data_IF_275713329409
#
_entry.id   IF_275713329409
#
_cell.length_a   1.000
_cell.length_b   1.000
_cell.length_c   1.000
_cell.angle_alpha   90.00
_cell.angle_beta   90.00
_cell.angle_gamma   90.00
#
_symmetry.space_group_name_H-M   'P 1'
#
loop_
_entity.id
_entity.type
_entity.pdbx_description
1 polymer ?
#
# COMPACT_ATOMS: atom_id res chain seq x y z
N UNK A 1 -13.54 32.29 -13.87
CA UNK A 1 -14.48 32.64 -13.02
C UNK A 1 -15.07 31.77 -12.08
N UNK A 2 -14.01 32.06 -10.82
CA UNK A 2 -14.27 31.35 -9.60
C UNK A 2 -15.65 31.68 -8.88
N UNK A 3 -16.96 31.49 -9.27
CA UNK A 3 -18.48 31.78 -8.67
C UNK A 3 -18.34 31.27 -7.52
N UNK A 4 -18.88 32.83 -7.21
CA UNK A 4 -19.13 32.79 -5.62
C UNK A 4 -20.17 32.10 -4.69
N UNK A 5 -19.43 31.26 -3.52
CA UNK A 5 -20.50 30.58 -2.78
C UNK A 5 -21.10 31.13 -1.56
N UNK A 6 -22.58 31.02 -1.59
CA UNK A 6 -23.49 31.30 -0.62
C UNK A 6 -23.30 30.52 0.90
N UNK A 7 -22.23 31.19 1.69
CA UNK A 7 -21.83 30.62 3.04
C UNK A 7 -22.93 29.78 4.48
N UNK A 8 -24.06 30.03 4.48
CA UNK A 8 -24.87 29.13 5.54
C UNK A 8 -26.12 28.62 4.96
N UNK A 9 -26.82 28.49 4.20
CA UNK A 9 -27.94 27.78 3.53
C UNK A 9 -27.30 26.41 3.21
N UNK A 10 -25.97 26.07 2.62
CA UNK A 10 -25.14 25.37 2.20
C UNK A 10 -25.09 24.28 3.24
N UNK A 11 -24.64 24.36 4.49
CA UNK A 11 -23.95 23.40 5.28
C UNK A 11 -25.01 22.73 6.09
N UNK A 12 -26.20 23.22 6.18
CA UNK A 12 -27.20 22.54 6.41
C UNK A 12 -27.58 21.31 5.41
N UNK A 13 -27.51 21.77 3.96
CA UNK A 13 -27.89 21.17 3.43
C UNK A 13 -27.05 20.06 2.83
N UNK A 14 -25.90 20.67 2.92
CA UNK A 14 -24.61 19.08 2.58
C UNK A 14 -24.98 18.62 3.59
N UNK A 15 -25.20 18.46 4.84
CA UNK A 15 -24.93 17.73 5.84
C UNK A 15 -26.40 16.75 5.59
N UNK A 16 -27.82 17.59 5.37
CA UNK A 16 -28.56 16.48 5.20
C UNK A 16 -28.29 15.19 3.84
N UNK A 17 -27.81 16.10 3.13
CA UNK A 17 -27.65 15.78 1.55
C UNK A 17 -26.68 14.09 1.83
N UNK A 18 -25.73 14.42 3.28
CA UNK A 18 -24.49 13.16 3.21
C UNK A 18 -25.27 12.35 4.11
N UNK A 19 -26.15 12.91 5.15
CA UNK A 19 -26.94 11.73 5.79
C UNK A 19 -28.10 10.78 5.23
N UNK A 20 -28.70 11.51 4.00
CA UNK A 20 -29.28 10.42 3.42
C UNK A 20 -28.38 9.65 2.43
N UNK A 21 -27.61 9.78 1.91
CA UNK A 21 -25.77 9.02 1.19
C UNK A 21 -25.92 8.22 2.22
N UNK A 22 -25.63 8.26 3.47
CA UNK A 22 -25.22 7.13 4.16
C UNK A 22 -25.82 6.21 4.42
N UNK A 23 -27.32 7.17 4.71
CA UNK A 23 -28.27 6.06 4.94
C UNK A 23 -28.64 5.12 3.92
N UNK A 24 -28.82 5.33 2.68
CA UNK A 24 -28.98 4.56 1.33
C UNK A 24 -28.32 3.92 1.18
N UNK A 25 -26.91 4.62 1.16
CA UNK A 25 -25.37 4.12 0.28
C UNK A 25 -24.26 3.56 1.19
N UNK A 26 -24.38 3.76 2.41
CA UNK A 26 -23.32 3.57 3.31
C UNK A 26 -22.11 4.33 3.39
N UNK A 27 -22.64 5.09 2.39
CA UNK A 27 -20.93 6.04 2.44
C UNK A 27 -20.50 6.68 3.57
N UNK A 28 -19.16 6.62 3.57
CA UNK A 28 -18.20 7.36 4.29
C UNK A 28 -18.12 8.99 4.24
N UNK A 29 -18.30 9.27 4.84
CA UNK A 29 -17.71 11.05 5.32
C UNK A 29 -16.48 11.81 4.42
N UNK A 30 -15.70 10.69 4.44
CA UNK A 30 -14.41 10.98 3.64
C UNK A 30 -14.63 10.60 2.15
N UNK A 31 -15.10 9.88 1.98
CA UNK A 31 -15.68 9.42 0.43
C UNK A 31 -16.56 10.47 -0.14
N UNK A 32 -17.45 11.05 1.04
CA UNK A 32 -18.46 12.18 0.20
C UNK A 32 -17.64 13.41 -0.02
N UNK A 33 -16.98 13.36 1.21
CA UNK A 33 -15.84 15.15 0.78
C UNK A 33 -14.55 14.73 0.12
N UNK A 34 -13.86 13.78 -0.22
CA UNK A 34 -12.88 13.28 -1.39
C UNK A 34 -13.47 13.48 -2.62
N UNK A 35 -14.27 12.70 -2.78
CA UNK A 35 -15.06 12.86 -4.68
C UNK A 35 -16.16 13.78 -4.87
N UNK A 36 -16.36 14.96 -4.02
CA UNK A 36 -17.34 15.89 -3.81
C UNK A 36 -18.68 15.97 -4.03
N UNK A 37 -18.97 15.01 -3.69
CA UNK A 37 -20.77 14.53 -3.68
C UNK A 37 -21.74 15.59 -3.27
N UNK A 38 -21.33 16.46 -2.69
CA UNK A 38 -22.67 18.01 -2.83
C UNK A 38 -22.74 18.53 -3.75
N UNK A 39 -21.36 18.65 -4.93
CA UNK A 39 -21.22 19.20 -6.19
C UNK A 39 -22.17 18.31 -7.48
N UNK A 40 -22.33 16.60 -6.80
CA UNK A 40 -22.78 15.79 -7.82
C UNK A 40 -23.96 15.39 -7.77
N UNK A 41 -24.91 15.22 -8.78
CA UNK A 41 -25.75 14.21 -9.28
C UNK A 41 -25.86 13.11 -8.96
N UNK A 42 -27.08 12.23 -8.08
CA UNK A 42 -26.76 11.04 -7.86
C UNK A 42 -26.14 10.24 -9.11
N UNK A 43 -26.71 10.13 -10.24
CA UNK A 43 -26.26 9.53 -10.99
C UNK A 43 -24.79 9.48 -11.28
N UNK A 44 -23.85 10.45 -10.93
CA UNK A 44 -22.59 10.31 -11.23
C UNK A 44 -22.00 9.90 -10.18
N UNK A 45 -22.55 9.99 -8.86
CA UNK A 45 -22.45 9.49 -7.44
C UNK A 45 -21.89 7.89 -7.55
N UNK A 46 -22.70 7.25 -8.57
CA UNK A 46 -22.76 6.08 -8.36
C UNK A 46 -22.21 5.38 -9.00
N UNK A 47 -21.04 6.07 -10.37
CA UNK A 47 -20.13 5.83 -11.36
C UNK A 47 -18.38 5.62 -10.35
N UNK A 48 -18.64 6.39 -9.13
CA UNK A 48 -17.55 5.87 -8.04
C UNK A 48 -17.30 5.08 -7.41
N UNK A 49 -16.48 4.34 -7.41
CA UNK A 49 -15.93 3.36 -6.22
C UNK A 49 -15.55 4.06 -5.36
N UNK A 50 -16.89 3.95 -3.96
CA UNK A 50 -16.02 4.50 -2.87
C UNK A 50 -16.17 3.36 -2.12
N UNK A 51 -15.33 3.20 -0.64
CA UNK A 51 -15.07 2.27 0.12
C UNK A 51 -16.10 1.34 0.44
N UNK A 52 -17.44 1.39 0.54
CA UNK A 52 -18.12 0.66 0.61
C UNK A 52 -18.88 -0.19 -0.24
N UNK A 53 -18.34 0.15 -1.94
CA UNK A 53 -18.34 -0.29 -2.71
C UNK A 53 -17.44 -1.31 -2.91
N UNK A 54 -16.19 -0.47 -2.58
CA UNK A 54 -14.73 -1.60 -2.78
C UNK A 54 -14.79 -2.47 -2.32
N UNK A 55 -15.17 -2.73 -1.11
CA UNK A 55 -15.21 -3.45 0.04
C UNK A 55 -16.30 -4.81 -0.58
N UNK A 56 -17.29 -4.70 -0.90
CA UNK A 56 -18.16 -5.77 -1.75
C UNK A 56 -17.55 -6.18 -3.07
N UNK A 57 -16.57 -4.76 -3.52
CA UNK A 57 -16.57 -5.92 -4.53
C UNK A 57 -15.43 -6.94 -4.34
N UNK A 58 -14.06 -6.63 -3.03
CA UNK A 58 -13.52 -7.61 -2.57
C UNK A 58 -14.07 -8.78 -2.18
N UNK A 59 -14.73 -8.51 -1.18
CA UNK A 59 -16.00 -9.73 -0.66
C UNK A 59 -16.33 -10.19 -1.98
N UNK A 60 -16.58 -10.04 -3.46
CA UNK A 60 -16.81 -10.73 -4.30
C UNK A 60 -15.74 -11.56 -5.19
N UNK A 61 -15.14 -10.89 -5.43
CA UNK A 61 -14.10 -10.96 -6.05
C UNK A 61 -12.84 -12.08 -5.72
N UNK A 62 -12.30 -11.49 -4.33
CA UNK A 62 -11.17 -12.36 -3.58
C UNK A 62 -11.69 -13.07 -2.91
N UNK A 63 -10.52 -14.70 -3.37
CA UNK A 63 -10.35 -15.77 -2.30
C UNK A 63 -10.15 -14.93 -0.95
N UNK A 64 -10.66 -15.61 0.46
CA UNK A 64 -10.32 -15.11 1.83
C UNK A 64 -8.67 -15.56 1.68
N UNK A 65 -8.57 -16.76 1.56
CA UNK A 65 -7.07 -17.22 1.22
C UNK A 65 -6.45 -16.93 0.33
N UNK A 66 -6.44 -15.97 -0.58
CA UNK A 66 -5.76 -16.17 -1.55
C UNK A 66 -4.85 -14.37 -0.74
N UNK A 67 -6.48 -13.34 0.10
CA UNK A 67 -5.65 -12.44 0.54
C UNK A 67 -4.94 -12.76 1.78
N UNK A 68 -4.77 -13.57 2.48
CA UNK A 68 -3.70 -13.73 3.63
C UNK A 68 -2.71 -13.95 3.23
N UNK A 69 -1.79 -14.76 1.80
CA UNK A 69 -1.24 -14.46 1.33
C UNK A 69 -0.61 -12.91 1.14
N UNK A 70 -1.50 -11.96 0.86
CA UNK A 70 -1.10 -10.61 0.06
C UNK A 70 -0.98 -9.91 1.07
N UNK A 71 -1.33 -10.03 2.43
CA UNK A 71 -1.33 -9.75 3.97
C UNK A 71 -0.05 -9.70 4.32
N UNK A 72 0.60 -11.11 4.28
CA UNK A 72 1.90 -11.52 4.53
C UNK A 72 2.87 -11.13 3.69
N UNK A 73 3.89 -10.26 4.06
CA UNK A 73 5.12 -10.21 3.09
C UNK A 73 6.03 -10.81 2.74
N UNK A 74 7.01 -11.72 4.05
CA UNK A 74 7.01 -12.70 3.84
C UNK A 74 6.71 -14.19 2.38
N UNK A 75 5.52 -14.49 2.82
CA UNK A 75 4.28 -15.37 2.06
C UNK A 75 4.18 -14.73 0.48
N UNK A 76 4.31 -13.73 0.59
CA UNK A 76 4.62 -13.06 -0.62
C UNK A 76 5.40 -13.10 -1.52
N UNK A 77 6.62 -12.63 -0.63
CA UNK A 77 8.00 -12.50 -1.57
C UNK A 77 8.36 -13.61 -1.90
N UNK A 78 8.30 -14.75 -1.04
CA UNK A 78 8.20 -16.21 -1.01
C UNK A 78 7.84 -16.81 -2.59
N UNK A 79 6.63 -16.56 -2.61
CA UNK A 79 5.27 -16.94 -3.60
C UNK A 79 6.10 -15.86 -4.90
N UNK A 80 6.57 -14.65 -5.06
CA UNK A 80 6.65 -13.58 -5.88
C UNK A 80 8.09 -13.73 -6.63
N UNK A 81 9.20 -14.17 -5.98
CA UNK A 81 10.46 -14.00 -5.75
C UNK A 81 10.37 -13.64 -7.26
N UNK A 82 10.28 -14.51 -8.09
CA UNK A 82 10.79 -14.35 -9.43
C UNK A 82 10.25 -13.01 -10.08
N UNK A 83 9.36 -12.27 -9.70
CA UNK A 83 9.03 -10.98 -10.24
C UNK A 83 9.33 -9.68 -9.32
N UNK A 84 9.83 -9.98 -7.98
CA UNK A 84 10.53 -8.67 -6.90
C UNK A 84 11.40 -8.08 -7.68
N UNK A 85 12.42 -8.69 -8.93
CA UNK A 85 13.56 -7.81 -9.20
C UNK A 85 14.81 -7.46 -8.87
N UNK A 86 14.85 -7.34 -7.25
CA UNK A 86 15.60 -7.22 -5.96
C UNK A 86 15.81 -8.72 -5.12
N UNK A 87 16.91 -8.31 -4.39
CA UNK A 87 16.74 -9.47 -3.39
C UNK A 87 16.36 -9.30 -1.75
N UNK A 88 16.03 -10.33 -1.06
CA UNK A 88 15.32 -10.13 0.02
C UNK A 88 15.55 -11.17 1.11
N UNK A 89 15.48 -11.28 2.22
CA UNK A 89 15.72 -12.03 3.25
C UNK A 89 15.18 -11.84 4.27
N UNK A 90 14.57 -13.16 5.16
CA UNK A 90 13.76 -13.58 5.92
C UNK A 90 14.51 -13.75 7.73
N UNK A 91 14.36 -13.06 8.27
CA UNK A 91 14.84 -12.95 9.43
C UNK A 91 14.65 -13.94 10.65
N UNK A 92 13.41 -14.62 10.35
CA UNK A 92 12.35 -15.75 10.64
C UNK A 92 12.53 -17.05 10.56
N UNK A 93 13.29 -17.25 9.21
CA UNK A 93 13.13 -18.41 8.45
C UNK A 93 14.70 -18.87 8.15
N UNK A 94 15.25 -18.38 8.17
CA UNK A 94 17.23 -18.02 7.79
C UNK A 94 18.05 -17.90 8.84
N UNK A 95 18.95 -18.33 8.65
CA UNK A 95 20.42 -18.39 9.31
C UNK A 95 21.38 -17.31 9.22
N UNK A 96 21.55 -16.85 10.95
CA UNK A 96 22.90 -15.76 10.78
C UNK A 96 23.81 -16.08 9.84
N UNK A 97 24.35 -17.10 9.57
CA UNK A 97 24.90 -16.87 8.17
C UNK A 97 24.78 -16.69 7.03
N UNK A 98 23.53 -16.83 6.74
CA UNK A 98 23.45 -16.77 5.53
C UNK A 98 22.47 -14.74 5.46
N UNK A 99 22.55 -14.10 6.79
CA UNK A 99 22.45 -12.72 7.43
C UNK A 99 24.06 -12.03 6.79
N UNK A 100 24.77 -12.87 7.18
CA UNK A 100 26.02 -12.40 7.02
C UNK A 100 26.41 -12.39 5.72
N UNK A 101 25.70 -13.18 4.78
CA UNK A 101 26.16 -13.06 3.17
C UNK A 101 25.09 -11.98 2.47
N UNK A 102 23.66 -12.07 3.30
CA UNK A 102 23.58 -10.73 2.83
C UNK A 102 23.72 -9.29 2.79
N UNK A 103 24.59 -9.41 4.38
CA UNK A 103 24.31 -8.10 4.87
C UNK A 103 25.97 -7.76 3.83
N UNK A 104 26.98 -8.47 3.59
CA UNK A 104 27.84 -8.57 2.97
C UNK A 104 27.63 -8.46 1.59
N UNK A 105 27.03 -9.02 0.61
CA UNK A 105 26.42 -8.34 -0.54
C UNK A 105 25.55 -6.80 -0.28
N UNK A 106 25.10 -6.34 0.40
CA UNK A 106 24.20 -4.76 0.48
C UNK A 106 24.37 -4.59 2.35
N UNK A 107 25.27 -3.79 1.98
CA UNK A 107 25.75 -3.08 3.19
C UNK A 107 24.30 -1.79 3.92
N UNK A 108 23.90 -1.83 2.80
CA UNK A 108 22.41 -0.85 2.97
C UNK A 108 21.18 -1.33 2.73
N UNK A 109 20.43 -1.77 3.54
CA UNK A 109 19.15 -2.18 3.03
C UNK A 109 17.87 -1.61 3.81
N UNK A 110 16.67 -2.11 3.05
CA UNK A 110 15.30 -1.74 3.42
C UNK A 110 14.56 -2.71 4.60
N UNK A 111 14.49 -2.20 5.94
CA UNK A 111 14.13 -3.36 6.79
C UNK A 111 12.44 -3.21 6.90
N UNK A 112 11.70 -4.14 7.04
CA UNK A 112 9.88 -3.67 6.69
C UNK A 112 9.54 -5.13 8.36
N UNK A 113 8.86 -4.35 9.01
CA UNK A 113 8.34 -5.29 9.89
C UNK A 113 6.93 -6.58 8.85
N UNK A 114 7.64 -8.18 9.33
CA UNK A 114 6.78 -8.85 8.32
C UNK A 114 5.13 -8.46 8.37
N UNK A 115 4.60 -8.36 9.46
CA UNK A 115 3.58 -7.75 9.71
C UNK A 115 3.07 -6.04 9.46
N UNK A 116 2.17 -5.20 9.55
CA UNK A 116 1.77 -4.10 9.35
C UNK A 116 1.57 -3.40 8.17
N UNK A 117 0.97 -2.38 8.33
CA UNK A 117 0.32 -1.08 7.48
C UNK A 117 1.01 0.19 7.06
N UNK A 118 0.74 1.11 6.20
CA UNK A 118 1.82 2.08 5.64
C UNK A 118 2.80 2.69 6.29
N UNK A 119 3.77 1.45 6.01
CA UNK A 119 5.16 1.82 6.64
C UNK A 119 5.31 2.60 7.81
N UNK A 120 4.91 1.68 8.90
CA UNK A 120 5.12 2.00 9.93
C UNK A 120 5.92 0.82 10.48
N UNK A 121 6.97 0.92 11.69
CA UNK A 121 8.09 0.50 11.83
C UNK A 121 9.34 -0.07 10.51
N UNK A 122 8.89 0.75 9.36
CA UNK A 122 9.88 0.64 8.17
C UNK A 122 10.83 1.79 7.94
N UNK A 123 12.29 1.28 7.52
CA UNK A 123 13.19 2.15 7.59
C UNK A 123 14.81 1.33 7.00
N UNK A 124 15.26 2.19 6.82
CA UNK A 124 16.75 2.10 6.01
C UNK A 124 18.18 1.73 7.22
N UNK A 125 18.41 0.41 7.01
CA UNK A 125 19.59 0.22 8.07
C UNK A 125 20.82 -0.23 7.50
N UNK A 126 21.97 0.77 8.04
CA UNK A 126 23.28 0.50 7.45
C UNK A 126 23.77 0.13 8.21
N UNK A 127 24.64 -0.98 7.98
CA UNK A 127 26.02 -1.61 8.45
C UNK A 127 27.22 -1.72 8.02
N UNK A 128 27.72 -0.50 8.82
CA UNK A 128 29.02 -0.19 8.67
C UNK A 128 30.36 -1.36 8.88
N UNK A 129 30.00 -1.73 10.06
CA UNK A 129 30.99 -2.60 10.96
C UNK A 129 30.53 -4.11 11.30
N UNK A 130 31.41 -4.87 11.11
CA UNK A 130 31.34 -6.61 11.51
C UNK A 130 31.18 -6.84 12.67
N UNK A 131 31.75 -5.51 13.66
CA UNK A 131 31.54 -5.74 15.38
C UNK A 131 29.60 -5.53 15.49
N UNK A 132 29.02 -5.13 15.22
CA UNK A 132 27.50 -4.98 15.50
C UNK A 132 26.65 -5.74 15.00
N UNK A 133 27.25 -6.97 13.92
CA UNK A 133 26.39 -7.72 12.99
C UNK A 133 25.29 -8.78 13.91
N UNK A 134 25.93 -9.18 15.48
CA UNK A 134 25.13 -10.34 16.09
C UNK A 134 24.34 -9.06 17.23
N UNK A 135 24.38 -8.30 16.80
CA UNK A 135 23.18 -7.50 17.98
C UNK A 135 21.76 -6.68 16.83
N UNK A 136 22.22 -6.68 15.36
CA UNK A 136 21.84 -6.05 14.53
C UNK A 136 20.74 -7.23 14.32
N UNK A 137 21.60 -8.38 14.20
CA UNK A 137 20.78 -9.48 13.70
C UNK A 137 19.38 -9.96 14.87
N UNK A 138 20.04 -9.90 16.25
CA UNK A 138 18.53 -9.98 17.28
C UNK A 138 17.41 -9.42 17.26
N UNK A 139 17.69 -7.32 17.20
CA UNK A 139 16.59 -6.55 17.05
C UNK A 139 15.92 -6.88 15.86
N UNK A 140 16.35 -6.93 14.68
CA UNK A 140 15.92 -7.87 13.27
C UNK A 140 14.94 -8.69 13.59
N UNK A 141 15.27 -9.82 14.30
CA UNK A 141 15.19 -11.13 14.62
C UNK A 141 13.67 -10.83 15.49
N UNK A 142 13.84 -9.54 16.96
CA UNK A 142 12.84 -9.54 17.43
C UNK A 142 11.62 -9.10 16.56
N UNK A 143 12.06 -8.05 15.88
CA UNK A 143 11.07 -7.16 15.02
C UNK A 143 10.22 -8.19 14.17
N UNK A 144 10.92 -9.42 13.87
CA UNK A 144 10.30 -10.42 13.16
C UNK A 144 10.44 -9.51 11.57
N UNK A 145 11.53 -9.15 10.98
CA UNK A 145 12.00 -8.28 9.86
C UNK A 145 11.94 -8.93 8.44
N UNK A 146 11.48 -8.59 7.80
CA UNK A 146 11.63 -9.17 6.41
C UNK A 146 12.91 -7.28 5.60
N UNK A 147 14.12 -8.14 4.88
CA UNK A 147 15.37 -7.33 4.89
C UNK A 147 15.23 -7.34 3.13
N UNK A 148 15.37 -6.10 2.40
CA UNK A 148 15.39 -6.43 0.98
C UNK A 148 15.90 -5.14 0.76
N UNK A 149 16.72 -5.11 -0.43
CA UNK A 149 17.70 -4.48 -1.60
C UNK A 149 17.24 -3.28 -1.52
N UNK A 150 18.43 -2.20 -1.34
CA UNK A 150 17.28 -0.98 -2.05
C UNK A 150 17.10 -0.60 -3.14
N UNK A 151 16.00 -0.62 -3.29
CA UNK A 151 15.71 0.09 -4.99
C UNK A 151 16.80 1.22 -5.17
N UNK A 152 17.34 1.38 -6.56
CA UNK A 152 18.04 2.21 -7.12
C UNK A 152 16.59 2.32 -8.12
N UNK A 153 16.02 3.89 -8.34
CA UNK A 153 15.51 4.40 -9.14
C UNK A 153 15.66 4.45 -10.29
N UNK A 154 15.20 4.40 -11.72
CA UNK A 154 15.55 5.00 -13.02
C UNK A 154 15.45 6.20 -12.90
N UNK A 155 16.44 6.82 -13.93
CA UNK A 155 16.85 8.60 -13.62
C UNK A 155 15.87 8.73 -14.14
N UNK A 156 14.95 8.56 -15.08
CA UNK A 156 13.60 9.50 -15.56
C UNK A 156 12.41 9.45 -14.66
N UNK A 157 12.30 8.19 -13.85
CA UNK A 157 11.39 8.15 -12.57
C UNK A 157 12.30 9.12 -11.46
N UNK A 158 13.26 9.91 -11.32
CA UNK A 158 14.11 11.16 -10.34
C UNK A 158 13.58 12.04 -10.42
N UNK A 159 13.56 12.26 -11.82
CA UNK A 159 12.81 13.51 -12.02
C UNK A 159 11.85 14.41 -11.66
N UNK A 160 10.78 13.12 -11.11
CA UNK A 160 9.66 13.46 -10.64
C UNK A 160 9.95 13.83 -8.79
N UNK A 161 10.37 12.72 -8.10
CA UNK A 161 10.83 12.73 -7.39
C UNK A 161 12.46 12.41 -6.86
N UNK A 162 13.08 12.87 -6.90
CA UNK A 162 14.88 12.24 -6.66
C UNK A 162 14.90 11.47 -5.16
N UNK A 163 14.00 11.86 -3.88
CA UNK A 163 13.91 11.57 -2.41
C UNK A 163 13.26 10.57 -2.05
N UNK A 164 12.53 9.73 -3.31
CA UNK A 164 11.84 8.74 -2.13
C UNK A 164 11.43 7.73 -3.94
N UNK A 165 11.30 6.71 -3.78
CA UNK A 165 10.95 5.67 -5.15
C UNK A 165 9.77 5.95 -5.62
N UNK A 166 9.37 6.51 -6.66
CA UNK A 166 7.94 6.61 -7.44
C UNK A 166 7.98 4.91 -7.75
N UNK A 167 6.39 5.15 -7.13
CA UNK A 167 5.49 3.95 -7.52
C UNK A 167 4.65 3.97 -8.33
N UNK A 168 4.43 2.78 -9.80
CA UNK A 168 2.70 2.80 -10.53
C UNK A 168 2.41 1.88 -9.16
N UNK A 169 0.60 2.43 -9.27
CA UNK A 169 -0.19 1.41 -8.72
C UNK A 169 -0.91 1.15 -9.85
N UNK A 170 -1.04 -0.48 -10.10
CA UNK A 170 -1.85 -0.67 -11.01
C UNK A 170 -3.09 -2.07 -10.84
N UNK A 171 -4.50 -1.79 -10.79
CA UNK A 171 -5.27 -2.02 -10.18
C UNK A 171 -6.15 -2.99 -11.31
N UNK A 172 -5.81 -4.38 -11.43
CA UNK A 172 -6.06 -5.15 -11.95
C UNK A 172 -7.63 -5.63 -11.37
N UNK A 173 -8.22 -6.76 -12.08
CA UNK A 173 -10.19 -7.11 -11.89
C UNK A 173 -9.89 -8.50 -13.19
N UNK A 174 -9.77 -9.50 -12.71
CA UNK A 174 -10.10 -10.75 -13.22
C UNK A 174 -11.69 -10.91 -13.50
N UNK A 175 -11.67 -11.01 -14.73
CA UNK A 175 -13.02 -11.45 -15.33
C UNK A 175 -13.01 -12.96 -16.12
N UNK A 176 -13.99 -13.29 -15.91
CA UNK A 176 -14.25 -14.92 -16.64
C UNK A 176 -13.36 -15.06 -18.09
N UNK A 177 -13.68 -13.86 -18.74
CA UNK A 177 -12.84 -14.12 -20.23
C UNK A 177 -11.65 -13.46 -20.28
N UNK A 178 -11.58 -12.71 -19.57
CA UNK A 178 -10.02 -11.49 -19.53
C UNK A 178 -9.89 -10.70 -18.45
N UNK A 179 -8.64 -10.62 -18.22
CA UNK A 179 -8.02 -9.62 -17.32
C UNK A 179 -8.38 -8.17 -17.27
N UNK A 180 -9.68 -7.55 -16.74
CA UNK A 180 -9.56 -6.08 -17.32
C UNK A 180 -8.32 -5.16 -16.38
N UNK A 181 -8.29 -3.97 -17.09
CA UNK A 181 -7.16 -3.18 -16.16
C UNK A 181 -7.85 -2.01 -15.66
N UNK A 182 -7.60 -1.33 -14.67
CA UNK A 182 -8.54 0.24 -14.71
C UNK A 182 -7.28 0.35 -13.87
N UNK A 183 -6.70 1.73 -14.71
CA UNK A 183 -5.13 3.44 -14.39
C UNK A 183 -5.62 4.05 -13.56
N UNK A 184 -5.54 4.34 -12.39
CA UNK A 184 -5.48 5.13 -11.74
C UNK A 184 -4.49 6.76 -12.33
#
# INVERSE_FOLDING_TARGET
NVTDYPKKRKTIRILTDFLLEKIRYKTKMSDYIQYEYYKKPNYLRREFIDENRREIIHRIMNDPKDCELFNNKTEFNRVFTKYLGRDWFDTQNDTFENFRLFVEKHKKFFVKPAEGWFGIGAGICNVEDDSSLDQVWRELQEKKALLEECITQHHELSEFNPTSVNTLRIVTVLCPDKIGRASC
#
